data_IF_583601778090
#
_entry.id   IF_583601778090
#
_cell.length_a   1.000
_cell.length_b   1.000
_cell.length_c   1.000
_cell.angle_alpha   90.00
_cell.angle_beta   90.00
_cell.angle_gamma   90.00
#
_symmetry.space_group_name_H-M   'P 1'
#
loop_
_entity.id
_entity.type
_entity.pdbx_description
1 polymer ?
#
# COMPACT_ATOMS: atom_id res chain seq x y z
N UNK A 1 -36.30 -17.38 -22.44
CA UNK A 1 -35.80 -16.82 -23.75
C UNK A 1 -35.91 -15.58 -23.27
N UNK A 2 -34.93 -15.17 -22.65
CA UNK A 2 -33.64 -14.15 -22.72
C UNK A 2 -34.01 -13.09 -22.80
N UNK A 3 -33.14 -12.49 -21.45
CA UNK A 3 -31.20 -12.66 -21.10
C UNK A 3 -31.51 -11.18 -19.86
N UNK A 4 -31.53 -11.79 -18.66
CA UNK A 4 -31.02 -10.69 -17.78
C UNK A 4 -29.36 -10.30 -18.15
N UNK A 5 -29.42 -9.26 -17.97
CA UNK A 5 -27.82 -8.14 -18.52
C UNK A 5 -27.32 -8.30 -16.81
N UNK A 6 -26.28 -9.45 -16.64
CA UNK A 6 -25.20 -9.49 -15.63
C UNK A 6 -24.46 -8.27 -14.97
N UNK A 7 -25.43 -7.14 -14.28
CA UNK A 7 -24.29 -5.99 -13.30
C UNK A 7 -22.79 -7.20 -13.28
N UNK A 8 -22.23 -6.87 -13.49
CA UNK A 8 -20.64 -7.01 -13.61
C UNK A 8 -20.49 -6.30 -12.12
N UNK A 9 -19.91 -6.70 -11.03
CA UNK A 9 -19.60 -6.19 -9.82
C UNK A 9 -18.08 -5.57 -10.07
N UNK A 10 -18.37 -4.25 -9.53
CA UNK A 10 -16.84 -3.76 -9.29
C UNK A 10 -16.05 -3.55 -8.34
N UNK A 11 -14.44 -3.70 -8.23
CA UNK A 11 -13.88 -4.31 -7.49
C UNK A 11 -12.81 -4.09 -7.22
N UNK A 12 -11.83 -3.48 -6.14
CA UNK A 12 -10.58 -2.54 -6.29
C UNK A 12 -9.83 -2.79 -4.86
N UNK A 13 -8.55 -1.88 -4.76
CA UNK A 13 -7.45 -2.35 -3.93
C UNK A 13 -7.61 -1.34 -2.47
N UNK A 14 -7.52 -1.65 -1.21
CA UNK A 14 -8.02 -0.95 -0.75
C UNK A 14 -6.72 -0.64 0.90
N UNK A 15 -6.55 -0.10 1.17
CA UNK A 15 -6.07 0.38 2.56
C UNK A 15 -6.86 1.27 3.99
N UNK A 16 -6.80 0.24 5.14
CA UNK A 16 -7.32 1.18 6.10
C UNK A 16 -6.69 1.73 7.24
N UNK A 17 -6.94 2.95 7.94
CA UNK A 17 -6.63 3.33 9.02
C UNK A 17 -7.64 4.42 10.03
N UNK A 18 -7.25 4.25 11.05
CA UNK A 18 -8.32 4.82 11.90
C UNK A 18 -8.24 6.44 12.44
N UNK A 19 -9.32 7.05 12.28
CA UNK A 19 -9.75 8.35 12.93
C UNK A 19 -11.10 8.60 13.87
N UNK A 20 -11.00 8.84 14.80
CA UNK A 20 -12.28 9.01 16.08
C UNK A 20 -13.22 7.70 15.26
N UNK A 21 -12.62 7.03 15.65
CA UNK A 21 -13.29 5.03 15.85
C UNK A 21 -14.12 4.88 14.99
N UNK A 22 -13.87 5.31 13.37
CA UNK A 22 -13.82 5.09 12.15
C UNK A 22 -12.82 4.28 11.12
N UNK A 23 -13.00 3.31 10.68
CA UNK A 23 -12.05 2.93 9.61
C UNK A 23 -12.19 2.97 8.21
N UNK A 24 -10.98 3.81 7.33
CA UNK A 24 -11.17 4.47 6.22
C UNK A 24 -10.77 3.62 5.18
N UNK A 25 -11.50 3.80 3.72
CA UNK A 25 -10.59 2.64 2.77
C UNK A 25 -10.49 3.50 1.27
N UNK A 26 -9.38 2.95 0.44
CA UNK A 26 -8.93 3.73 -0.90
C UNK A 26 -8.00 3.08 -1.79
N UNK A 27 -9.17 2.72 -3.46
CA UNK A 27 -8.82 1.49 -4.63
C UNK A 27 -7.84 1.58 -5.39
N UNK A 28 -7.34 1.30 -6.28
CA UNK A 28 -6.52 1.42 -7.61
C UNK A 28 -6.80 -0.21 -8.43
N UNK A 29 -6.41 -0.19 -9.92
CA UNK A 29 -6.21 -1.52 -10.87
C UNK A 29 -5.73 -1.60 -11.79
N UNK A 30 -4.98 -2.42 -12.74
CA UNK A 30 -3.56 -2.70 -13.79
C UNK A 30 -4.55 -3.46 -14.84
N UNK A 31 -3.41 -3.03 -15.81
CA UNK A 31 -3.56 -3.33 -17.15
C UNK A 31 -2.70 -4.77 -17.37
N UNK A 32 -2.90 -5.86 -18.63
CA UNK A 32 -2.46 -7.06 -19.21
C UNK A 32 -1.73 -7.28 -20.93
N UNK A 33 -1.09 -5.52 -21.07
CA UNK A 33 -0.83 -5.80 -22.42
C UNK A 33 0.63 -4.51 -22.03
N UNK A 34 1.80 -5.51 -23.18
CA UNK A 34 3.06 -4.24 -22.80
C UNK A 34 3.54 -2.81 -23.27
N UNK A 35 1.94 -2.64 -23.99
CA UNK A 35 1.67 -1.35 -24.02
C UNK A 35 0.11 -0.79 -23.53
N UNK A 36 -0.34 -0.36 -23.04
CA UNK A 36 -2.09 0.18 -22.97
C UNK A 36 -2.55 0.59 -24.36
N UNK A 37 -3.54 -0.04 -24.88
CA UNK A 37 -4.45 0.28 -25.79
C UNK A 37 -5.36 1.39 -25.16
N UNK A 38 -5.02 2.80 -25.79
CA UNK A 38 -6.00 3.74 -25.25
C UNK A 38 -7.65 3.44 -25.34
N UNK A 39 -8.21 2.69 -26.14
CA UNK A 39 -9.36 2.22 -25.80
C UNK A 39 -9.56 1.19 -24.65
N UNK A 40 -8.65 0.96 -23.61
CA UNK A 40 -8.37 0.12 -22.96
C UNK A 40 -8.11 0.93 -21.82
N UNK A 41 -8.08 2.03 -21.93
CA UNK A 41 -7.39 2.91 -20.88
C UNK A 41 -8.28 2.93 -19.43
N UNK A 42 -7.72 2.25 -18.00
CA UNK A 42 -8.42 2.39 -17.11
C UNK A 42 -7.58 3.48 -16.45
N UNK A 43 -8.79 4.70 -15.71
CA UNK A 43 -8.01 5.49 -14.85
C UNK A 43 -8.72 5.05 -13.43
N UNK A 44 -7.04 4.78 -12.33
CA UNK A 44 -7.49 4.37 -11.31
C UNK A 44 -7.68 5.85 -10.57
N UNK A 45 -9.00 6.09 -9.49
CA UNK A 45 -9.07 6.74 -8.39
C UNK A 45 -9.01 6.53 -7.03
N UNK A 46 -9.13 7.52 -6.02
CA UNK A 46 -8.69 7.04 -4.81
C UNK A 46 -10.02 7.38 -4.00
N UNK A 47 -11.16 6.33 -3.55
CA UNK A 47 -12.16 6.36 -2.76
C UNK A 47 -12.13 6.67 -1.38
N UNK A 48 -13.15 6.94 -0.98
CA UNK A 48 -13.24 6.85 0.76
C UNK A 48 -14.16 6.05 1.01
N UNK A 49 -14.27 4.74 2.30
CA UNK A 49 -14.83 4.29 2.81
C UNK A 49 -14.98 4.47 4.45
N UNK A 50 -16.05 4.59 4.95
CA UNK A 50 -15.80 4.78 6.62
C UNK A 50 -16.84 3.10 7.17
N UNK A 51 -15.68 2.37 8.33
CA UNK A 51 -16.68 1.79 8.99
C UNK A 51 -16.58 1.65 10.19
N UNK A 52 -17.42 1.29 11.43
CA UNK A 52 -17.65 0.93 12.85
C UNK A 52 -17.47 -0.23 13.57
N UNK A 53 -16.95 -1.19 12.77
CA UNK A 53 -17.16 -2.18 13.04
C UNK A 53 -15.77 -3.30 12.39
N UNK A 54 -15.37 -2.57 11.20
CA UNK A 54 -14.39 -2.90 10.46
C UNK A 54 -14.34 -3.98 9.43
N UNK A 55 -16.03 -4.75 9.16
CA UNK A 55 -15.80 -5.35 8.23
C UNK A 55 -17.00 -4.61 7.84
N UNK A 56 -18.02 -3.84 7.75
CA UNK A 56 -19.14 -3.60 7.01
C UNK A 56 -18.91 -2.00 6.52
N UNK A 57 -19.08 -2.10 5.32
CA UNK A 57 -18.46 -0.23 4.86
C UNK A 57 -19.20 0.84 4.19
N UNK A 58 -19.33 1.66 4.76
CA UNK A 58 -20.06 2.93 3.59
C UNK A 58 -19.09 3.28 3.04
N UNK A 59 -19.21 3.46 1.47
CA UNK A 59 -18.30 4.46 0.64
C UNK A 59 -18.95 5.49 0.31
N UNK A 60 -18.22 6.51 0.07
CA UNK A 60 -18.46 7.61 -0.67
C UNK A 60 -18.89 7.56 -2.05
N UNK A 61 -20.05 8.35 -2.72
CA UNK A 61 -20.17 8.47 -3.73
C UNK A 61 -19.14 8.71 -4.61
N UNK A 62 -18.01 9.34 -4.42
CA UNK A 62 -17.44 9.99 -5.31
C UNK A 62 -15.92 9.52 -4.88
N UNK A 63 -15.15 9.92 -5.64
CA UNK A 63 -13.21 9.52 -5.23
C UNK A 63 -13.20 11.23 -4.36
N UNK A 64 -12.41 10.89 -3.54
CA UNK A 64 -11.66 11.69 -2.16
C UNK A 64 -9.99 12.56 -3.17
N UNK A 65 -9.82 11.44 -4.30
CA UNK A 65 -8.67 12.14 -5.19
C UNK A 65 -8.71 11.18 -6.47
N UNK A 66 -8.56 12.45 -7.42
CA UNK A 66 -8.15 11.89 -9.03
C UNK A 66 -7.16 12.14 -9.78
N UNK A 67 -6.60 11.72 -10.72
CA UNK A 67 -5.70 12.09 -11.30
C UNK A 67 -6.01 13.76 -11.88
N UNK A 68 -4.79 14.95 -11.74
CA UNK A 68 -5.24 15.93 -12.30
C UNK A 68 -3.98 16.87 -12.93
N UNK A 69 -2.80 16.43 -13.31
CA UNK A 69 -1.56 16.22 -13.44
C UNK A 69 -1.20 15.35 -14.80
N UNK A 70 -0.18 16.02 -15.28
CA UNK A 70 0.21 14.83 -16.74
C UNK A 70 1.04 13.59 -15.82
N UNK A 71 1.83 14.06 -15.01
CA UNK A 71 1.86 12.26 -14.56
C UNK A 71 1.13 11.17 -13.38
N UNK A 72 -0.25 11.93 -13.84
CA UNK A 72 -1.13 11.08 -13.00
C UNK A 72 -2.31 10.56 -14.45
N UNK A 73 -2.09 10.83 -15.70
CA UNK A 73 -2.56 10.72 -17.07
C UNK A 73 -2.86 9.56 -16.96
N UNK A 74 -2.94 7.90 -15.92
CA UNK A 74 -3.18 6.76 -16.29
C UNK A 74 -3.41 6.82 -14.62
N UNK A 75 -4.04 7.60 -13.50
CA UNK A 75 -4.01 7.73 -12.41
C UNK A 75 -3.56 7.53 -10.86
N UNK A 76 -4.17 7.37 -10.09
CA UNK A 76 -3.97 7.39 -8.92
C UNK A 76 -3.69 6.15 -8.37
N UNK A 77 -2.53 5.83 -7.25
CA UNK A 77 -3.16 4.14 -7.35
C UNK A 77 -2.55 4.01 -5.64
N UNK A 78 -2.54 2.44 -5.28
CA UNK A 78 -1.89 2.11 -4.03
C UNK A 78 -1.40 3.10 -2.74
N UNK A 79 -2.57 3.50 -2.59
CA UNK A 79 -2.35 5.03 -1.42
C UNK A 79 -1.54 4.52 0.10
N UNK A 80 -0.51 5.09 0.75
CA UNK A 80 -0.39 4.74 2.07
C UNK A 80 -0.93 5.31 2.94
N UNK A 81 -1.69 5.84 3.80
CA UNK A 81 -1.83 7.17 4.46
C UNK A 81 -0.98 6.74 5.70
N UNK A 82 -0.68 7.85 6.45
CA UNK A 82 0.54 7.65 7.90
C UNK A 82 -0.76 9.76 8.17
N UNK A 83 -0.28 9.16 9.67
CA UNK A 83 -0.83 10.54 10.73
C UNK A 83 0.50 10.47 11.22
N UNK A 84 0.79 11.80 10.76
CA UNK A 84 1.91 12.75 11.26
C UNK A 84 1.74 14.03 11.62
N UNK A 85 2.27 14.13 13.03
CA UNK A 85 2.25 15.74 13.40
C UNK A 85 1.06 16.08 13.46
N UNK A 86 -0.06 15.83 13.39
CA UNK A 86 -1.30 16.33 13.92
C UNK A 86 -2.26 15.86 12.34
N UNK A 87 -1.51 15.94 11.21
CA UNK A 87 -1.74 15.73 9.94
C UNK A 87 -1.98 14.39 9.47
N UNK A 88 -2.72 14.31 8.31
CA UNK A 88 -2.71 12.84 7.33
C UNK A 88 -1.83 13.29 6.23
N UNK A 89 -0.88 12.57 5.88
CA UNK A 89 -0.02 12.19 4.53
C UNK A 89 -0.39 11.05 3.65
N UNK A 90 -0.76 11.35 2.52
CA UNK A 90 -0.97 10.03 1.28
C UNK A 90 0.50 9.84 0.53
N UNK A 91 0.64 9.01 0.81
CA UNK A 91 1.91 8.85 -0.59
C UNK A 91 0.75 7.52 -1.25
N UNK A 92 1.18 7.64 -2.60
CA UNK A 92 0.57 7.32 -3.76
C UNK A 92 1.51 7.10 -5.10
N UNK A 93 0.91 6.28 -6.04
CA UNK A 93 1.43 5.76 -7.13
C UNK A 93 0.87 6.84 -7.92
N UNK A 94 1.78 8.00 -8.44
CA UNK A 94 1.12 8.59 -9.97
C UNK A 94 1.78 7.91 -10.66
N UNK A 95 0.59 6.88 -11.67
CA UNK A 95 0.79 6.10 -12.77
C UNK A 95 0.46 6.96 -14.54
N UNK A 96 1.63 6.97 -14.91
CA UNK A 96 1.76 7.14 -16.32
C UNK A 96 1.46 8.62 -16.44
N UNK A 97 1.29 9.20 -17.50
CA UNK A 97 1.45 10.06 -18.23
C UNK A 97 2.77 10.72 -18.74
N UNK A 98 3.36 10.80 -18.67
CA UNK A 98 4.95 11.34 -19.58
C UNK A 98 4.97 10.15 -20.58
N UNK A 99 5.05 9.14 -20.03
CA UNK A 99 5.03 8.02 -20.62
C UNK A 99 3.94 6.96 -20.00
N UNK A 100 4.03 5.33 -20.92
CA UNK A 100 2.61 4.19 -20.46
C UNK A 100 3.33 3.38 -18.81
N UNK A 101 4.67 3.76 -18.90
CA UNK A 101 5.31 2.77 -17.60
C UNK A 101 5.78 3.47 -16.50
N UNK A 102 5.56 4.66 -16.83
CA UNK A 102 6.21 5.97 -15.89
C UNK A 102 5.23 5.80 -14.25
N UNK A 103 6.14 5.70 -13.21
CA UNK A 103 5.64 5.54 -11.91
C UNK A 103 6.35 6.46 -10.94
N UNK A 104 6.25 7.14 -10.27
CA UNK A 104 5.80 8.60 -9.56
C UNK A 104 5.51 7.98 -7.98
N UNK A 105 6.15 8.38 -6.98
CA UNK A 105 5.83 8.73 -5.63
C UNK A 105 5.41 10.03 -5.71
N UNK A 106 3.49 10.22 -5.35
CA UNK A 106 3.36 11.21 -4.76
C UNK A 106 2.68 11.11 -3.52
N UNK A 107 2.56 12.67 -3.17
CA UNK A 107 2.47 12.96 -1.96
C UNK A 107 0.84 13.93 -1.59
N UNK A 108 0.48 13.90 -1.63
CA UNK A 108 -0.98 15.01 -0.78
C UNK A 108 -1.19 15.00 0.95
N UNK A 109 -1.47 15.87 1.52
CA UNK A 109 -1.85 16.36 2.52
C UNK A 109 -3.51 16.74 3.27
N UNK A 110 -3.60 16.06 4.35
CA UNK A 110 -5.55 16.54 4.80
C UNK A 110 -5.46 16.28 6.17
N UNK A 111 -7.03 16.89 6.42
CA UNK A 111 -6.72 17.18 8.18
C UNK A 111 -7.92 16.39 8.62
N UNK A 112 -8.87 16.16 7.43
CA UNK A 112 -10.49 15.27 7.52
C UNK A 112 -10.01 13.71 6.86
N UNK A 113 -9.47 13.78 5.70
CA UNK A 113 -8.90 12.57 4.91
C UNK A 113 -9.95 12.28 3.60
N UNK A 114 -11.13 13.19 3.54
CA UNK A 114 -11.79 14.00 2.59
C UNK A 114 -10.69 15.25 1.64
N UNK A 115 -10.92 15.77 2.06
CA UNK A 115 -10.01 17.32 1.44
C UNK A 115 -8.71 16.74 1.36
N UNK A 116 -8.07 16.46 0.60
CA UNK A 116 -6.79 16.40 -0.03
C UNK A 116 -6.00 17.35 -0.49
N UNK A 117 -4.75 18.33 -0.48
CA UNK A 117 -4.62 19.21 -0.90
C UNK A 117 -2.65 18.78 -0.90
N UNK A 118 -2.02 19.90 -1.45
CA UNK A 118 -0.50 20.00 -1.20
C UNK A 118 0.10 19.10 -1.92
N UNK A 119 -0.85 18.59 -3.24
CA UNK A 119 -0.34 17.51 -4.49
C UNK A 119 1.53 18.19 -4.59
N UNK A 120 2.21 16.93 -4.64
CA UNK A 120 3.53 17.31 -5.57
C UNK A 120 4.00 15.53 -5.96
N UNK A 121 5.13 15.31 -6.74
CA UNK A 121 5.81 14.71 -6.70
C UNK A 121 6.69 14.67 -5.39
N UNK A 122 7.09 13.37 -5.02
CA UNK A 122 7.83 13.37 -3.55
C UNK A 122 9.45 13.06 -4.09
N UNK A 123 9.23 11.77 -5.06
CA UNK A 123 10.85 11.24 -5.51
C UNK A 123 10.48 11.21 -7.12
N UNK A 124 11.27 12.04 -7.75
CA UNK A 124 10.90 12.27 -9.50
C UNK A 124 11.74 11.15 -10.15
N UNK A 125 11.98 10.09 -10.01
CA UNK A 125 12.10 8.28 -10.38
C UNK A 125 11.05 7.36 -10.64
N UNK A 126 11.79 6.81 -11.42
CA UNK A 126 10.74 5.50 -11.17
C UNK A 126 10.52 4.68 -10.04
N UNK A 127 9.14 5.00 -9.38
CA UNK A 127 9.63 4.54 -8.00
C UNK A 127 7.86 4.16 -7.44
N UNK A 128 7.55 3.33 -6.65
CA UNK A 128 6.30 3.00 -5.85
C UNK A 128 6.56 2.39 -4.25
N UNK A 129 4.76 1.84 -4.29
CA UNK A 129 5.15 1.25 -2.73
C UNK A 129 6.44 2.17 -1.78
N UNK A 130 5.72 3.30 -1.44
CA UNK A 130 6.18 4.38 0.04
C UNK A 130 4.93 4.79 0.73
N UNK A 131 5.61 4.77 1.93
CA UNK A 131 5.12 5.37 3.18
C UNK A 131 5.83 5.91 4.03
N UNK A 132 5.45 7.00 4.83
CA UNK A 132 6.00 8.02 5.75
C UNK A 132 5.55 6.77 7.05
N UNK A 133 6.95 7.18 7.82
CA UNK A 133 6.54 6.44 9.50
C UNK A 133 6.12 7.20 10.33
N UNK A 134 5.38 6.62 11.08
CA UNK A 134 4.34 7.53 11.60
C UNK A 134 4.82 8.47 13.13
N UNK A 135 6.52 8.38 12.82
CA UNK A 135 7.02 9.22 14.16
C UNK A 135 8.36 9.53 13.28
N UNK A 136 8.95 11.07 13.70
CA UNK A 136 10.25 11.07 13.36
C UNK A 136 11.29 10.58 13.89
N UNK A 137 12.66 9.90 13.54
CA UNK A 137 13.60 8.99 14.15
C UNK A 137 14.60 10.49 14.07
N UNK A 138 15.71 10.76 15.19
CA UNK A 138 16.72 11.44 15.47
C UNK A 138 15.86 13.02 15.03
N UNK A 139 14.66 13.26 14.94
CA UNK A 139 14.04 14.61 14.57
C UNK A 139 13.90 14.84 12.74
N UNK A 140 14.05 13.74 11.92
CA UNK A 140 14.17 13.54 11.11
C UNK A 140 12.57 12.99 10.54
N UNK A 141 12.18 12.91 9.27
CA UNK A 141 10.88 12.60 8.60
C UNK A 141 11.68 11.17 7.97
N UNK A 142 11.14 10.08 8.40
CA UNK A 142 11.33 8.67 7.87
C UNK A 142 10.54 8.56 6.27
N UNK A 143 11.20 7.54 5.51
CA UNK A 143 10.18 7.05 4.01
C UNK A 143 10.77 5.99 4.40
N UNK A 144 9.92 5.02 3.76
CA UNK A 144 10.04 3.82 3.07
C UNK A 144 9.63 3.71 1.84
N UNK A 145 10.44 3.15 0.74
CA UNK A 145 10.17 3.40 -0.83
C UNK A 145 10.63 2.27 -1.20
N UNK A 146 10.28 2.02 -2.72
CA UNK A 146 10.87 0.57 -3.66
C UNK A 146 11.58 1.20 -4.65
N UNK A 147 12.62 1.42 -4.91
CA UNK A 147 13.66 1.64 -6.00
C UNK A 147 13.55 -0.22 -6.10
N UNK A 148 13.20 -0.45 -7.51
CA UNK A 148 13.06 -2.08 -7.65
C UNK A 148 14.18 -2.75 -7.39
N UNK A 149 14.26 -3.87 -6.98
CA UNK A 149 13.60 -4.66 -6.58
C UNK A 149 13.49 -4.68 -5.07
N UNK A 150 14.09 -3.93 -4.52
CA UNK A 150 14.11 -3.66 -3.18
C UNK A 150 13.19 -2.24 -2.24
N UNK A 151 13.16 -2.66 -0.64
CA UNK A 151 13.02 -2.04 0.03
C UNK A 151 13.77 -1.09 0.55
N UNK A 152 13.79 0.27 0.31
CA UNK A 152 14.60 1.37 0.86
C UNK A 152 13.75 2.09 2.23
N UNK A 153 15.10 2.72 2.68
CA UNK A 153 14.52 3.69 3.36
C UNK A 153 15.45 5.20 3.12
N UNK A 154 14.73 6.19 3.56
CA UNK A 154 15.74 7.55 3.23
C UNK A 154 14.49 8.78 4.20
N UNK A 155 16.03 9.53 4.66
CA UNK A 155 15.25 10.89 5.27
C UNK A 155 15.14 11.91 5.06
N UNK A 156 14.64 12.63 5.67
CA UNK A 156 14.35 14.27 5.41
C UNK A 156 13.96 15.00 6.19
N UNK A 157 14.70 16.54 6.44
CA UNK A 157 14.43 17.86 7.57
C UNK A 157 13.00 18.19 7.40
N UNK A 158 12.32 18.27 5.99
CA UNK A 158 11.18 19.05 5.47
C UNK A 158 10.37 18.50 4.16
N UNK A 159 9.91 16.60 4.39
CA UNK A 159 9.30 16.36 3.66
C UNK A 159 9.00 16.97 2.23
N UNK A 160 10.14 17.07 1.74
CA UNK A 160 11.08 18.43 0.14
C UNK A 160 12.31 17.49 -0.38
N UNK A 161 12.96 17.35 0.50
CA UNK A 161 14.45 16.68 0.09
C UNK A 161 14.86 15.78 0.74
N UNK A 162 15.09 14.62 0.45
CA UNK A 162 15.05 12.92 0.65
C UNK A 162 17.00 13.20 0.49
N UNK A 163 17.52 12.67 1.98
CA UNK A 163 19.15 12.12 1.70
C UNK A 163 18.77 10.61 2.29
N UNK A 164 20.00 9.94 2.45
CA UNK A 164 20.68 8.75 2.97
C UNK A 164 19.60 7.63 2.53
N UNK A 165 19.39 7.58 0.95
CA UNK A 165 18.89 6.35 0.93
C UNK A 165 19.74 5.16 0.88
N UNK A 166 18.94 4.10 1.37
CA UNK A 166 19.45 2.70 1.60
C UNK A 166 18.79 1.60 1.97
N UNK A 167 19.32 0.86 1.03
CA UNK A 167 18.33 -0.89 1.47
C UNK A 167 18.38 -1.29 2.32
N UNK A 168 16.98 -1.62 2.79
CA UNK A 168 16.98 -2.38 3.85
C UNK A 168 16.53 -3.91 3.86
N UNK A 169 15.86 -4.19 2.89
CA UNK A 169 15.63 -5.62 2.24
C UNK A 169 15.96 -5.60 1.07
N UNK A 170 16.19 -7.05 0.47
CA UNK A 170 16.40 -7.37 -0.70
C UNK A 170 15.52 -8.89 -1.13
N UNK A 171 15.08 -8.89 -2.22
CA UNK A 171 14.70 -10.43 -2.77
C UNK A 171 15.25 -11.29 -2.23
N UNK A 172 14.58 -12.77 -1.96
CA UNK A 172 15.43 -14.09 -1.17
C UNK A 172 15.78 -14.62 -2.47
N UNK A 173 17.16 -15.37 -3.28
CA UNK A 173 16.50 -15.97 -4.54
C UNK A 173 16.01 -17.49 -3.77
N UNK A 174 15.06 -18.25 -4.40
CA UNK A 174 14.48 -19.38 -4.29
C UNK A 174 13.51 -19.34 -3.22
N UNK A 175 12.85 -18.32 -2.61
CA UNK A 175 12.00 -18.31 -1.57
C UNK A 175 10.50 -17.72 -2.22
N UNK A 176 9.42 -17.65 -1.39
CA UNK A 176 8.00 -16.92 -2.14
C UNK A 176 8.44 -15.67 -2.76
N UNK A 177 9.39 -14.93 -1.93
CA UNK A 177 10.02 -13.17 -2.31
C UNK A 177 10.96 -12.98 -2.94
N UNK A 178 11.39 -13.95 -4.11
CA UNK A 178 12.37 -14.00 -4.47
C UNK A 178 12.84 -12.76 -5.40
N UNK A 179 11.45 -12.23 -6.66
CA UNK A 179 11.28 -11.78 -7.75
C UNK A 179 11.59 -9.98 -6.99
N UNK A 180 10.73 -9.69 -6.26
CA UNK A 180 10.35 -8.10 -5.81
C UNK A 180 9.69 -8.20 -5.10
N UNK A 181 9.95 -7.18 -3.76
CA UNK A 181 9.35 -7.13 -2.21
C UNK A 181 9.19 -5.73 -2.49
N UNK A 182 8.23 -5.12 -1.81
CA UNK A 182 7.42 -3.64 -1.37
C UNK A 182 6.59 -3.60 -0.33
N UNK A 183 6.92 -2.67 0.70
CA UNK A 183 6.37 -2.61 1.87
C UNK A 183 4.72 -2.44 1.99
N UNK A 184 4.04 -3.14 2.30
CA UNK A 184 2.59 -3.16 2.10
C UNK A 184 2.23 -1.27 2.51
N UNK A 185 2.34 -1.00 4.04
CA UNK A 185 1.71 0.62 4.58
C UNK A 185 3.31 0.57 5.56
N UNK A 186 2.77 1.62 6.04
CA UNK A 186 3.78 2.19 7.11
C UNK A 186 3.76 1.20 8.15
N UNK A 187 5.26 1.35 8.54
CA UNK A 187 5.26 -0.04 9.79
C UNK A 187 4.47 0.55 10.98
N UNK A 188 4.26 -0.17 11.42
CA UNK A 188 3.71 -0.50 12.96
C UNK A 188 4.02 -0.44 13.75
N UNK A 189 4.12 0.52 14.88
CA UNK A 189 4.78 0.31 16.74
C UNK A 189 4.32 -1.00 17.02
N UNK A 190 5.31 -1.81 18.06
CA UNK A 190 5.08 -3.11 18.68
C UNK A 190 5.95 -2.62 19.96
N UNK A 191 6.04 -3.18 21.15
CA UNK A 191 6.73 -3.28 22.42
C UNK A 191 7.86 -3.55 21.72
N UNK A 192 8.07 -4.65 20.89
CA UNK A 192 9.81 -5.49 19.99
C UNK A 192 10.34 -4.40 19.22
N UNK A 193 9.91 -3.27 18.86
CA UNK A 193 10.02 -2.72 17.68
C UNK A 193 9.02 -2.34 16.65
N UNK A 194 9.34 -2.26 14.98
CA UNK A 194 8.59 -1.73 14.32
C UNK A 194 7.99 -3.64 13.48
N UNK A 195 6.80 -3.43 13.52
CA UNK A 195 6.38 -4.44 12.06
C UNK A 195 6.17 -3.67 11.12
N UNK A 196 6.88 -4.20 9.99
CA UNK A 196 6.94 -4.28 8.93
C UNK A 196 6.43 -4.92 7.74
N UNK A 197 4.49 -5.07 8.09
CA UNK A 197 4.27 -5.96 7.01
C UNK A 197 4.76 -5.42 4.91
N UNK A 198 4.93 -6.53 4.62
CA UNK A 198 5.51 -6.25 3.15
C UNK A 198 4.76 -7.14 2.15
N UNK A 199 4.66 -6.94 1.21
CA UNK A 199 4.64 -7.72 -0.04
C UNK A 199 5.85 -8.38 -0.63
N UNK A 200 5.94 -9.68 -0.94
CA UNK A 200 6.99 -10.57 -1.94
C UNK A 200 5.97 -11.05 -3.03
N UNK A 201 6.85 -11.38 -4.05
CA UNK A 201 6.58 -11.58 -5.20
C UNK A 201 7.70 -12.96 -5.57
N UNK A 202 7.16 -14.44 -6.09
CA UNK A 202 8.31 -14.99 -6.93
C UNK A 202 7.99 -14.83 -8.16
N UNK A 203 8.59 -15.89 -8.87
CA UNK A 203 9.09 -15.79 -10.48
C UNK A 203 8.06 -16.65 -11.13
N UNK A 204 7.26 -17.00 -10.43
CA UNK A 204 5.31 -17.06 -10.94
C UNK A 204 4.72 -16.24 -11.04
N UNK A 205 4.86 -15.41 -10.65
CA UNK A 205 4.47 -14.01 -9.95
C UNK A 205 2.99 -14.07 -9.19
N UNK A 206 3.11 -14.98 -8.04
CA UNK A 206 2.19 -14.78 -7.16
C UNK A 206 2.75 -13.99 -6.15
N UNK A 207 1.85 -12.98 -5.62
CA UNK A 207 1.82 -11.94 -4.33
C UNK A 207 1.42 -12.34 -3.27
N UNK A 208 2.17 -12.56 -1.85
CA UNK A 208 1.73 -13.18 -0.88
C UNK A 208 2.29 -11.61 0.19
N UNK A 209 1.79 -11.56 1.20
CA UNK A 209 2.50 -10.97 2.50
C UNK A 209 2.95 -11.30 3.21
N UNK A 210 4.22 -10.95 3.91
CA UNK A 210 5.32 -11.22 4.71
C UNK A 210 5.32 -10.28 6.00
N UNK A 211 6.12 -10.62 6.99
CA UNK A 211 6.31 -9.34 8.00
C UNK A 211 8.06 -9.62 8.12
N UNK A 212 8.32 -8.02 8.93
CA UNK A 212 9.83 -8.22 9.62
C UNK A 212 9.64 -7.24 10.56
N UNK A 213 10.31 -7.32 11.31
CA UNK A 213 10.27 -6.85 12.78
C UNK A 213 12.41 -5.75 12.11
N UNK A 214 11.82 -4.78 12.39
CA UNK A 214 12.93 -3.46 12.08
C UNK A 214 13.52 -3.29 13.66
N UNK A 215 14.31 -2.51 14.06
CA UNK A 215 14.94 -1.85 15.55
C UNK A 215 14.17 -1.02 15.73
N UNK A 216 13.27 -0.79 17.12
CA UNK A 216 12.53 0.46 17.18
C UNK A 216 12.89 2.05 17.21
N UNK A 217 14.46 1.98 17.86
CA UNK A 217 15.08 3.60 17.16
C UNK A 217 15.65 3.60 16.05
N UNK A 218 16.50 2.48 15.64
CA UNK A 218 16.71 2.61 14.35
C UNK A 218 16.29 1.97 12.98
N UNK A 219 14.94 2.48 12.49
CA UNK A 219 14.26 1.37 11.70
C UNK A 219 15.04 1.06 10.39
N UNK A 220 16.22 1.56 9.94
CA UNK A 220 16.92 0.61 8.98
C UNK A 220 17.03 -0.80 9.03
N UNK A 221 17.42 -1.15 10.65
CA UNK A 221 18.05 -2.47 10.65
C UNK A 221 16.51 -3.44 10.84
N UNK A 222 16.73 -4.04 9.94
CA UNK A 222 15.98 -5.10 9.92
C UNK A 222 16.37 -6.32 10.86
N UNK A 223 15.68 -6.56 12.08
CA UNK A 223 16.20 -7.18 13.22
C UNK A 223 15.62 -8.85 13.12
N UNK A 224 14.64 -9.20 12.38
CA UNK A 224 14.02 -10.19 12.01
C UNK A 224 13.31 -10.21 10.66
N UNK A 225 12.76 -11.19 10.31
CA UNK A 225 12.04 -11.67 8.76
C UNK A 225 11.34 -12.53 8.64
N UNK A 226 10.12 -13.20 8.83
CA UNK A 226 9.65 -14.52 8.66
C UNK A 226 10.06 -15.16 7.36
N UNK A 227 10.52 -16.13 7.64
CA UNK A 227 10.92 -17.34 6.72
C UNK A 227 9.44 -17.30 5.61
N UNK A 228 8.44 -18.34 5.80
CA UNK A 228 7.17 -18.23 5.78
C UNK A 228 6.27 -16.66 5.37
N UNK A 229 5.35 -16.90 3.70
CA UNK A 229 4.35 -15.74 4.22
C UNK A 229 3.41 -15.89 5.30
N UNK A 230 3.22 -14.47 5.67
CA UNK A 230 1.85 -14.43 6.44
C UNK A 230 0.41 -14.42 5.63
N UNK A 231 0.22 -14.57 4.80
CA UNK A 231 -0.66 -14.62 3.95
C UNK A 231 -0.70 -14.63 2.43
N UNK A 232 -1.16 -15.84 2.21
CA UNK A 232 -0.99 -16.10 0.27
C UNK A 232 -2.66 -16.22 -0.05
N UNK A 233 -2.71 -16.35 -1.45
CA UNK A 233 -3.43 -16.70 -2.09
C UNK A 233 -4.36 -17.98 -1.90
N UNK A 234 -5.30 -18.22 -1.30
CA UNK A 234 -5.60 -19.89 -1.15
C UNK A 234 -7.46 -19.68 -1.37
N UNK A 235 -7.89 -18.51 -1.17
CA UNK A 235 -9.59 -19.01 -1.61
C UNK A 235 -10.04 -18.81 -2.75
N UNK A 236 -10.73 -19.04 -3.35
CA UNK A 236 -11.04 -19.36 -5.06
C UNK A 236 -10.87 -17.25 -5.58
N UNK A 237 -11.93 -16.43 -4.52
CA UNK A 237 -11.79 -14.79 -4.74
C UNK A 237 -10.16 -14.21 -4.50
N UNK A 238 -9.45 -14.95 -4.42
CA UNK A 238 -7.67 -14.53 -3.97
C UNK A 238 -6.85 -14.97 -5.30
N UNK A 239 -7.73 -16.11 -5.85
CA UNK A 239 -7.07 -16.92 -6.64
C UNK A 239 -7.79 -17.04 -8.46
N UNK A 240 -8.84 -16.28 -8.54
CA UNK A 240 -9.27 -16.14 -9.61
C UNK A 240 -9.64 -14.09 -9.34
N UNK A 241 -9.48 -13.68 -10.71
CA UNK A 241 -9.66 -12.27 -10.82
C UNK A 241 -9.02 -11.32 -11.96
N UNK A 242 -9.05 -9.98 -11.65
CA UNK A 242 -7.97 -9.19 -13.09
C UNK A 242 -6.73 -10.02 -13.33
N UNK A 243 -6.56 -9.94 -12.16
CA UNK A 243 -4.52 -9.93 -11.78
C UNK A 243 -4.58 -11.70 -10.88
N UNK A 244 -4.70 -12.84 -11.54
CA UNK A 244 -5.14 -13.71 -10.86
C UNK A 244 -3.33 -14.08 -9.49
N UNK A 245 -3.74 -15.21 -8.48
CA UNK A 245 -3.17 -15.30 -7.15
C UNK A 245 -2.20 -14.25 -6.85
N UNK A 246 -2.99 -13.04 -6.31
CA UNK A 246 -2.70 -11.73 -5.80
C UNK A 246 -3.33 -11.54 -4.43
N UNK A 247 -2.16 -11.68 -3.42
CA UNK A 247 -3.02 -10.89 -2.13
C UNK A 247 -2.14 -9.52 -1.91
N UNK A 248 -2.45 -8.28 -1.89
CA UNK A 248 -1.57 -7.17 -2.06
C UNK A 248 -2.38 -5.83 -0.99
N UNK A 249 -1.60 -5.89 0.21
CA UNK A 249 -2.32 -4.89 1.13
C UNK A 249 -1.49 -3.58 0.55
N UNK A 250 -2.29 -2.45 0.87
CA UNK A 250 -1.28 -0.95 1.45
C UNK A 250 -1.28 0.00 2.31
N UNK A 251 -1.68 -1.42 3.07
CA UNK A 251 -1.22 -1.14 5.05
C UNK A 251 -2.60 -2.25 5.59
N UNK A 252 -1.95 -1.27 7.01
CA UNK A 252 -2.90 -2.26 8.19
C UNK A 252 -3.03 -1.40 9.44
N UNK A 253 -3.94 -1.09 10.32
CA UNK A 253 -4.42 -0.21 11.48
C UNK A 253 -4.74 -1.54 12.79
N UNK A 254 -4.48 -1.17 13.91
CA UNK A 254 -4.81 -1.74 15.06
C UNK A 254 -5.90 -1.42 15.77
N UNK A 255 -6.76 -2.11 15.93
CA UNK A 255 -7.59 -1.24 17.11
C UNK A 255 -7.85 -2.52 18.17
N UNK A 256 -8.21 -2.10 19.74
CA UNK A 256 -8.00 -2.98 20.44
C UNK A 256 -7.31 -4.00 20.61
N UNK A 257 -5.93 -3.78 20.83
CA UNK A 257 -5.66 -4.76 20.40
C UNK A 257 -5.35 -5.86 19.52
N UNK A 258 -5.66 -5.72 18.30
CA UNK A 258 -5.97 -6.22 17.05
C UNK A 258 -5.38 -5.27 15.74
N UNK A 259 -4.72 -6.05 15.01
CA UNK A 259 -4.21 -5.58 13.81
C UNK A 259 -4.88 -5.99 12.81
N UNK A 260 -5.72 -5.60 11.92
CA UNK A 260 -6.28 -5.68 11.05
C UNK A 260 -5.56 -5.06 9.66
N UNK A 261 -5.54 -6.32 8.74
CA UNK A 261 -4.90 -6.12 7.53
C UNK A 261 -5.72 -6.57 6.51
N UNK A 262 -6.34 -5.14 5.78
CA UNK A 262 -6.89 -5.46 4.09
C UNK A 262 -5.97 -5.16 3.25
N UNK A 263 -6.64 -6.45 2.24
CA UNK A 263 -5.98 -6.44 1.61
C UNK A 263 -6.50 -6.36 0.33
N UNK A 264 -6.30 -6.20 -1.14
CA UNK A 264 -6.72 -6.66 -2.37
C UNK A 264 -6.31 -7.91 -3.03
N UNK A 265 -7.47 -8.84 -3.01
CA UNK A 265 -6.81 -10.42 -3.76
C UNK A 265 -7.82 -10.24 -5.05
N UNK A 266 -7.08 -11.28 -5.74
CA UNK A 266 -6.72 -10.65 -7.52
C UNK A 266 -6.96 -9.51 -7.85
N UNK A 267 -6.18 -8.62 -7.40
CA UNK A 267 -7.06 -7.30 -7.87
C UNK A 267 -7.97 -6.90 -8.21
N UNK A 268 -9.06 -7.93 -7.12
CA UNK A 268 -10.72 -7.87 -7.75
C UNK A 268 -11.53 -7.25 -6.37
N UNK A 269 -11.25 -8.20 -5.33
CA UNK A 269 -12.37 -7.55 -4.10
C UNK A 269 -11.39 -7.33 -2.79
N UNK A 270 -11.85 -6.81 -2.23
CA UNK A 270 -11.00 -6.20 -0.86
C UNK A 270 -11.47 -7.76 0.37
N UNK A 271 -10.35 -8.65 0.92
CA UNK A 271 -10.63 -9.19 1.86
C UNK A 271 -9.83 -8.47 3.43
N UNK A 272 -10.18 -8.85 4.49
CA UNK A 272 -9.40 -8.38 5.70
C UNK A 272 -9.16 -9.59 6.45
N UNK A 273 -7.83 -9.85 6.83
CA UNK A 273 -7.13 -10.71 7.52
C UNK A 273 -7.08 -9.87 9.03
N UNK A 274 -6.84 -10.54 10.06
CA UNK A 274 -6.98 -10.48 11.52
C UNK A 274 -5.81 -10.93 12.51
N UNK A 275 -5.04 -9.93 13.58
CA UNK A 275 -4.05 -10.87 14.34
C UNK A 275 -4.10 -10.22 15.53
N UNK A 276 -4.27 -10.86 16.71
CA UNK A 276 -3.72 -10.15 17.78
C UNK A 276 -2.76 -10.00 18.28
N UNK A 277 -2.54 -8.71 18.76
CA UNK A 277 -0.70 -7.99 18.61
C UNK A 277 -0.34 -8.64 19.71
N UNK A 278 -0.67 -9.66 21.01
CA UNK A 278 -0.20 -10.23 21.81
C UNK A 278 0.14 -11.60 21.20
N UNK A 279 0.04 -12.21 20.30
CA UNK A 279 0.16 -13.30 19.07
C UNK A 279 1.63 -12.71 18.61
N UNK A 280 2.08 -11.38 18.06
CA UNK A 280 3.18 -11.31 17.45
C UNK A 280 4.16 -11.56 17.89
N UNK A 281 4.95 -12.57 17.75
CA UNK A 281 6.52 -12.56 18.36
C UNK A 281 7.89 -13.02 17.37
N UNK A 282 8.46 -11.76 17.55
CA UNK A 282 10.09 -11.91 16.97
C UNK A 282 10.74 -12.88 17.75
N UNK A 283 11.18 -13.89 17.69
CA UNK A 283 12.12 -14.34 19.06
C UNK A 283 13.59 -14.13 18.42
#
# INVERSE_FOLDING_TARGET
>A
MEEYEDEKPFTGRGKSFKARGRYKYIFSLKLDTPRPEERYKFVSSIGYARSLDGIHFERYEKPVLVGTTEQEGWGVEDPRITKLEGRYYMLYTAFGGRSWDDIRISLVESEDLVNWSGRRILLDEPNKDAALLPEKVGGKYVLFHRRHPNIWIAYSDDLRTWHGHEIIMTPRPGFWDSRKIGIAGPPLKLEQGWLLIYHGVDENQVYRLGAALLDGEDPSKVLARQEAPILEPELEWERHGLVPNVVFSCGACEKDGVIYVYYGAADTCIGVAAVDVEDIKFC
#
